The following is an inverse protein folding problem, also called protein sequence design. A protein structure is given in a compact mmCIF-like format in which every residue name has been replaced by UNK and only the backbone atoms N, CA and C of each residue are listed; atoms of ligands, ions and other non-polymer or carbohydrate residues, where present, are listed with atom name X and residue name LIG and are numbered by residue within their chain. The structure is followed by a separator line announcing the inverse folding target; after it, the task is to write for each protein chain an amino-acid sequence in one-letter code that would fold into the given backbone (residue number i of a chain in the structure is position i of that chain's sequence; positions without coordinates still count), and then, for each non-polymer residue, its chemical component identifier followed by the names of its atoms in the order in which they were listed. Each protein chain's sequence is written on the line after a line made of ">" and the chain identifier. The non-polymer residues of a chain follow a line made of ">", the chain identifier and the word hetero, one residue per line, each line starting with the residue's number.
data_IF_757284943110
#
_entry.id   IF_757284943110
#
_cell.length_a   1.000
_cell.length_b   1.000
_cell.length_c   1.000
_cell.angle_alpha   90.00
_cell.angle_beta   90.00
_cell.angle_gamma   90.00
#
_symmetry.space_group_name_H-M   'P 1'
#
loop_
_entity.id
_entity.type
_entity.pdbx_description
1 polymer ?
#
# COMPACT_ATOMS: atom_id res chain seq x y z
N UNK A 1 14.10 9.52 1.78
CA UNK A 1 12.94 10.17 2.50
C UNK A 1 12.64 9.28 3.71
N UNK A 2 12.31 9.73 5.15
CA UNK A 2 12.12 8.80 6.22
C UNK A 2 10.61 8.27 6.44
N UNK A 3 10.11 7.76 7.27
CA UNK A 3 8.56 7.27 7.34
C UNK A 3 7.90 8.85 7.37
N UNK A 4 8.07 8.96 8.43
CA UNK A 4 8.28 10.66 9.20
C UNK A 4 7.67 11.71 7.74
N UNK A 5 8.62 11.94 7.04
CA UNK A 5 8.54 12.98 6.04
C UNK A 5 6.87 12.83 4.95
N UNK A 6 6.75 11.16 4.73
CA UNK A 6 5.96 10.84 4.13
C UNK A 6 4.19 10.97 4.43
N UNK A 7 4.00 11.23 5.91
CA UNK A 7 2.96 11.59 6.46
C UNK A 7 2.87 12.52 7.14
N UNK A 8 3.79 13.62 7.01
CA UNK A 8 3.90 15.22 7.46
C UNK A 8 3.07 15.75 6.53
N UNK A 9 3.62 15.50 5.57
CA UNK A 9 2.30 16.85 4.46
C UNK A 9 1.14 16.49 4.92
N UNK A 10 0.87 15.54 5.06
CA UNK A 10 -0.77 14.87 5.56
C UNK A 10 -1.31 15.95 6.98
N UNK A 11 -0.42 15.62 7.68
CA UNK A 11 -0.76 16.29 8.83
C UNK A 11 -0.65 17.33 9.00
N UNK A 12 -0.04 18.21 8.12
CA UNK A 12 0.02 19.67 8.03
C UNK A 12 -1.44 20.31 7.33
N UNK A 13 -1.84 19.29 6.36
CA UNK A 13 -2.57 20.14 5.16
C UNK A 13 -3.96 19.70 6.43
N UNK A 14 -4.47 18.11 7.05
CA UNK A 14 -5.33 17.91 7.61
C UNK A 14 -5.49 19.18 8.81
N UNK A 15 -4.60 19.38 9.65
CA UNK A 15 -5.02 20.45 10.39
C UNK A 15 -5.17 21.61 9.87
N UNK A 16 -4.69 22.28 8.97
CA UNK A 16 -5.17 23.65 7.77
C UNK A 16 -6.72 23.39 7.83
N UNK A 17 -7.55 22.31 7.22
CA UNK A 17 -8.58 22.47 6.69
C UNK A 17 -9.66 21.86 7.88
N UNK A 18 -9.53 21.05 9.06
CA UNK A 18 -10.25 20.45 9.83
C UNK A 18 -10.95 18.94 9.65
N UNK A 19 -10.45 18.40 8.81
CA UNK A 19 -10.91 17.06 8.21
C UNK A 19 -9.90 16.50 9.56
N UNK A 20 -11.00 15.23 9.50
CA UNK A 20 -10.52 13.85 10.23
C UNK A 20 -10.43 12.76 9.49
N UNK A 21 -9.60 12.45 8.93
CA UNK A 21 -9.67 11.31 7.97
C UNK A 21 -9.26 9.84 9.13
N UNK A 22 -10.46 8.97 8.38
CA UNK A 22 -9.33 7.52 9.09
C UNK A 22 -8.30 7.80 9.97
N UNK A 23 -8.19 7.22 11.51
CA UNK A 23 -7.38 7.02 12.04
C UNK A 23 -6.82 5.57 11.48
N UNK A 24 -6.87 4.99 10.44
CA UNK A 24 -5.86 3.62 9.91
C UNK A 24 -5.24 4.21 8.85
N UNK A 25 -5.60 5.54 8.63
CA UNK A 25 -4.33 6.43 7.57
C UNK A 25 -2.75 6.42 7.97
N UNK A 26 -2.09 5.97 7.77
CA UNK A 26 0.35 5.90 7.72
C UNK A 26 -0.02 5.39 9.30
N UNK A 27 -1.13 4.18 9.85
CA UNK A 27 -0.81 3.54 11.06
C UNK A 27 0.05 2.63 10.74
N UNK A 28 0.74 2.01 12.23
CA UNK A 28 1.77 0.94 12.55
C UNK A 28 1.20 -0.70 12.13
N UNK A 29 1.69 -1.16 11.37
CA UNK A 29 1.32 -2.92 10.81
C UNK A 29 0.95 -3.19 12.46
N UNK A 30 2.10 -3.24 13.27
CA UNK A 30 2.13 -3.74 14.61
C UNK A 30 1.27 -3.21 15.42
N UNK A 31 1.29 -2.18 15.27
CA UNK A 31 0.34 -1.27 16.58
C UNK A 31 -0.86 -1.60 16.49
N UNK A 32 -1.32 -1.84 14.84
CA UNK A 32 -2.44 -2.27 14.17
C UNK A 32 -2.99 -3.70 14.95
N UNK A 33 -1.99 -4.58 14.95
CA UNK A 33 -2.12 -5.78 15.26
C UNK A 33 -2.50 -5.64 16.47
N UNK A 34 -1.60 -4.60 17.61
CA UNK A 34 -2.20 -4.97 18.66
C UNK A 34 -2.92 -4.29 19.38
N UNK A 35 -3.62 -3.46 18.33
CA UNK A 35 -5.22 -2.67 18.84
C UNK A 35 -5.88 -2.79 17.50
N UNK A 36 -6.54 -3.66 17.42
CA UNK A 36 -7.43 -4.27 16.19
C UNK A 36 -8.70 -3.00 15.85
N UNK A 37 -8.90 -2.83 14.90
CA UNK A 37 -9.63 -1.52 14.87
C UNK A 37 -11.16 -2.36 14.75
N UNK A 38 -12.04 -1.20 15.12
CA UNK A 38 -13.47 -1.55 15.16
C UNK A 38 -14.31 -1.35 14.00
N UNK A 39 -15.23 -1.85 13.28
CA UNK A 39 -15.98 -2.23 12.02
C UNK A 39 -15.95 -1.01 11.29
N UNK A 40 -16.57 0.18 12.16
CA UNK A 40 -16.61 1.25 11.36
C UNK A 40 -15.75 2.10 11.30
N UNK A 41 -14.62 1.92 11.78
CA UNK A 41 -13.30 2.67 11.36
C UNK A 41 -12.41 1.69 10.27
N UNK A 42 -12.45 0.39 10.32
CA UNK A 42 -12.43 -0.64 8.86
C UNK A 42 -13.46 0.00 7.46
N UNK A 43 -14.30 0.10 7.63
CA UNK A 43 -15.81 0.88 6.97
C UNK A 43 -15.13 2.35 6.50
N UNK A 44 -14.52 3.19 7.55
CA UNK A 44 -14.24 4.19 6.93
C UNK A 44 -13.24 4.63 5.96
N UNK A 45 -12.40 4.09 6.20
CA UNK A 45 -10.88 4.03 5.89
C UNK A 45 -11.17 3.20 4.57
N UNK A 46 -12.27 2.40 4.14
CA UNK A 46 -12.17 1.14 3.03
C UNK A 46 -13.17 2.53 2.22
N UNK A 47 -13.58 3.13 2.52
CA UNK A 47 -14.55 4.30 1.56
C UNK A 47 -13.82 5.87 1.18
N UNK A 48 -12.29 5.94 2.42
CA UNK A 48 -11.78 7.07 1.32
C UNK A 48 -10.76 6.23 0.75
N UNK A 49 -10.29 5.31 1.01
CA UNK A 49 -9.13 4.30 0.15
C UNK A 49 -9.73 4.14 -1.24
N UNK A 50 -11.40 3.50 -1.31
CA UNK A 50 -11.92 3.57 -2.65
C UNK A 50 -11.92 4.76 -3.37
N UNK A 51 -12.58 5.99 -2.69
CA UNK A 51 -12.69 7.31 -3.42
C UNK A 51 -11.41 7.73 -3.71
N UNK A 52 -10.29 7.85 -3.14
CA UNK A 52 -8.77 7.65 -3.77
C UNK A 52 -8.79 7.15 -4.97
N UNK A 53 -8.51 6.03 -4.94
CA UNK A 53 -8.25 5.06 -5.66
C UNK A 53 -8.76 5.26 -7.21
N UNK A 54 -10.47 5.49 -7.28
CA UNK A 54 -11.27 5.47 -8.33
C UNK A 54 -10.95 6.79 -8.99
N UNK A 55 -10.25 7.63 -8.03
CA UNK A 55 -10.43 9.03 -8.77
C UNK A 55 -9.04 8.71 -9.20
N UNK A 56 -7.69 8.62 -9.03
CA UNK A 56 -6.71 8.04 -9.88
C UNK A 56 -7.65 7.48 -10.74
N UNK A 57 -7.62 6.44 -10.85
CA UNK A 57 -7.99 5.83 -12.30
C UNK A 57 -8.68 6.31 -13.34
N UNK A 58 -10.06 7.28 -12.78
CA UNK A 58 -11.02 8.36 -13.69
C UNK A 58 -9.58 9.15 -14.70
N UNK A 59 -9.09 9.63 -13.45
CA UNK A 59 -8.03 10.61 -14.19
C UNK A 59 -6.36 9.83 -15.25
N UNK A 60 -6.19 8.42 -14.91
CA UNK A 60 -5.52 7.90 -15.62
C UNK A 60 -6.13 7.26 -17.13
N UNK A 61 -7.18 7.51 -16.91
CA UNK A 61 -8.02 7.14 -17.77
C UNK A 61 -8.03 8.28 -19.29
N UNK A 62 -7.56 9.32 -18.93
CA UNK A 62 -7.73 10.50 -19.74
C UNK A 62 -6.37 10.24 -20.57
N UNK A 63 -5.38 9.50 -20.63
CA UNK A 63 -4.27 8.69 -21.66
C UNK A 63 -4.84 7.26 -22.13
N UNK A 64 -5.93 7.10 -22.09
CA UNK A 64 -6.60 5.84 -23.09
C UNK A 64 -6.10 6.35 -24.25
N UNK A 65 -5.63 5.51 -25.03
CA UNK A 65 -5.26 5.93 -26.35
C UNK A 65 -4.15 6.90 -26.97
N UNK A 66 -3.54 7.08 -25.88
CA UNK A 66 -2.39 8.09 -25.99
C UNK A 66 -1.20 7.43 -26.67
N UNK A 67 -0.95 6.28 -26.43
CA UNK A 67 0.39 5.94 -26.65
C UNK A 67 0.27 4.66 -27.59
N UNK A 68 1.09 4.28 -28.58
CA UNK A 68 1.31 3.39 -29.55
C UNK A 68 1.82 2.26 -28.95
N UNK A 69 1.61 0.61 -29.71
CA UNK A 69 2.17 -0.59 -28.61
C UNK A 69 3.37 -0.84 -29.07
N UNK A 70 4.07 0.23 -30.10
CA UNK A 70 5.70 0.14 -30.37
C UNK A 70 6.17 1.15 -29.51
N UNK A 71 5.49 2.31 -29.15
CA UNK A 71 6.37 3.15 -28.33
C UNK A 71 7.11 2.48 -26.98
N UNK A 72 8.39 3.02 -26.80
CA UNK A 72 9.53 2.37 -26.04
C UNK A 72 9.35 3.28 -25.38
N UNK A 73 8.71 4.62 -24.94
CA UNK A 73 9.31 5.95 -24.03
C UNK A 73 9.00 5.23 -22.54
N UNK A 74 9.51 6.08 -21.62
CA UNK A 74 9.44 6.04 -19.78
C UNK A 74 7.98 6.61 -19.58
N UNK A 75 7.54 7.73 -20.17
CA UNK A 75 5.96 8.09 -20.03
C UNK A 75 4.85 7.12 -20.22
N UNK A 76 4.94 6.12 -21.17
CA UNK A 76 4.09 4.64 -21.51
C UNK A 76 4.22 3.76 -20.46
N UNK A 77 5.60 3.47 -20.06
CA UNK A 77 6.00 2.49 -19.52
C UNK A 77 5.57 3.13 -17.59
N UNK A 78 5.27 3.90 -17.49
CA UNK A 78 5.11 4.69 -16.19
C UNK A 78 3.49 4.82 -16.14
N UNK A 79 2.50 5.35 -17.24
CA UNK A 79 1.17 5.34 -17.39
C UNK A 79 0.78 3.83 -17.13
N UNK A 80 1.43 2.79 -17.45
CA UNK A 80 0.62 1.20 -17.72
C UNK A 80 1.33 0.74 -16.38
N UNK A 81 2.67 0.90 -15.69
CA UNK A 81 2.57 0.28 -14.68
C UNK A 81 1.96 1.12 -13.30
N UNK A 82 1.05 3.08 -13.85
CA UNK A 82 0.55 3.67 -12.77
C UNK A 82 -1.03 3.05 -12.36
N UNK A 83 -1.20 2.72 -14.25
CA UNK A 83 -2.48 1.81 -14.14
C UNK A 83 -2.81 0.48 -13.32
N UNK A 84 -1.56 -0.35 -13.37
CA UNK A 84 -1.16 -1.25 -12.75
C UNK A 84 -1.52 -1.47 -11.68
N UNK A 85 -0.38 -0.60 -10.46
CA UNK A 85 -0.48 0.10 -9.37
C UNK A 85 -1.56 0.20 -8.90
N UNK A 86 -2.24 1.24 -9.49
CA UNK A 86 -4.30 1.77 -8.75
C UNK A 86 -4.82 0.24 -8.50
N UNK A 87 -4.47 -0.61 -10.03
CA UNK A 87 -5.42 -1.59 -9.96
C UNK A 87 -5.39 -2.32 -8.89
N UNK A 88 -3.83 -3.03 -8.83
CA UNK A 88 -3.76 -3.74 -7.29
C UNK A 88 -3.90 -3.59 -6.04
N UNK A 89 -3.92 -2.13 -5.83
CA UNK A 89 -4.43 -1.54 -4.70
C UNK A 89 -5.97 -1.62 -4.82
N UNK A 90 -6.69 -1.32 -5.34
CA UNK A 90 -8.60 -1.26 -5.62
C UNK A 90 -8.50 -3.04 -5.40
N UNK A 91 -8.13 -4.04 -6.11
CA UNK A 91 -8.07 -5.45 -5.85
C UNK A 91 -7.98 -5.98 -4.59
N UNK A 92 -7.02 -5.34 -3.75
CA UNK A 92 -6.40 -5.75 -2.23
C UNK A 92 -8.15 -5.20 -1.74
N UNK A 93 -8.56 -3.67 -1.92
CA UNK A 93 -9.81 -3.22 -1.21
C UNK A 93 -10.72 -4.20 -1.54
N UNK A 94 -11.09 -4.70 -2.49
CA UNK A 94 -12.25 -5.76 -3.02
C UNK A 94 -12.08 -7.14 -1.91
N UNK A 95 -10.95 -7.50 -2.06
CA UNK A 95 -10.64 -8.94 -1.17
C UNK A 95 -10.55 -8.74 0.10
N UNK A 96 -10.04 -7.33 0.81
CA UNK A 96 -10.37 -7.56 2.37
C UNK A 96 -11.91 -7.57 2.36
N UNK A 97 -12.96 -6.85 1.61
CA UNK A 97 -14.63 -6.46 1.69
C UNK A 97 -14.78 -7.58 2.15
N UNK A 98 -14.49 -8.57 0.84
CA UNK A 98 -15.20 -10.41 0.63
C UNK A 98 -13.91 -11.19 1.82
N UNK A 99 -13.35 -10.91 2.60
CA UNK A 99 -12.55 -11.20 3.79
C UNK A 99 -11.34 -11.95 3.61
N UNK A 100 -10.73 -11.47 1.92
CA UNK A 100 -10.19 -12.65 1.37
C UNK A 100 -8.56 -12.15 1.55
N UNK A 101 -8.13 -11.78 2.21
CA UNK A 101 -6.70 -11.56 3.14
C UNK A 101 -5.91 -12.06 2.78
N UNK A 102 -5.49 -13.38 2.71
CA UNK A 102 -4.76 -13.95 2.19
C UNK A 102 -4.37 -14.06 0.58
N UNK A 103 -5.05 -13.33 -0.29
CA UNK A 103 -5.13 -12.87 -1.62
C UNK A 103 -4.18 -11.64 -1.39
N UNK A 104 -5.45 -10.51 -1.17
CA UNK A 104 -5.00 -9.18 -0.61
C UNK A 104 -3.57 -9.70 -0.47
N UNK A 105 -2.66 -9.89 0.67
CA UNK A 105 -1.50 -9.42 1.28
C UNK A 105 -0.33 -10.28 -0.07
N UNK A 106 -0.92 -10.89 -1.36
CA UNK A 106 0.34 -11.35 -2.29
C UNK A 106 -0.13 -10.20 -3.11
N UNK A 107 -0.97 -10.06 -3.31
CA UNK A 107 -1.11 -7.81 -3.92
C UNK A 107 -0.05 -6.99 -3.66
N UNK A 108 0.35 -7.24 -2.30
CA UNK A 108 1.28 -6.43 -1.74
C UNK A 108 2.80 -5.95 -2.07
N UNK A 109 2.63 -7.38 -2.66
CA UNK A 109 4.33 -7.50 -3.07
C UNK A 109 4.09 -6.93 -4.63
N UNK A 110 3.33 -6.95 -5.73
CA UNK A 110 3.32 -6.79 -6.68
C UNK A 110 3.65 -4.92 -6.85
N UNK A 111 2.51 -4.49 -5.72
CA UNK A 111 2.42 -2.80 -5.69
C UNK A 111 3.87 -2.22 -5.20
N UNK A 112 4.41 -2.66 -4.19
CA UNK A 112 5.94 -2.66 -3.77
C UNK A 112 6.99 -2.17 -5.39
N UNK A 113 7.06 -3.73 -5.67
CA UNK A 113 7.90 -3.84 -6.92
C UNK A 113 7.02 -2.91 -8.11
N UNK A 114 6.07 -2.64 -7.97
CA UNK A 114 5.63 -1.35 -9.52
C UNK A 114 5.72 -0.11 -9.18
N UNK A 115 5.81 0.58 -7.78
CA UNK A 115 6.36 1.21 -6.91
C UNK A 115 7.97 1.64 -7.02
N UNK A 116 8.79 0.64 -6.90
CA UNK A 116 10.44 0.92 -6.93
C UNK A 116 10.51 0.86 -8.28
N UNK A 117 9.64 -0.22 -9.44
CA UNK A 117 10.15 -0.07 -11.12
C UNK A 117 9.94 1.64 -11.14
N UNK A 118 9.05 2.28 -10.51
CA UNK A 118 8.31 3.74 -11.76
C UNK A 118 9.44 4.33 -10.64
N UNK A 119 9.97 4.37 -9.74
CA UNK A 119 11.21 5.32 -9.24
C UNK A 119 12.78 4.74 -9.81
N UNK A 120 12.76 3.97 -10.67
CA UNK A 120 14.34 3.30 -10.82
C UNK A 120 14.12 4.29 -12.70
N UNK A 121 12.98 4.02 -13.26
CA UNK A 121 12.72 4.08 -14.52
C UNK A 121 13.03 5.68 -14.93
N UNK A 122 12.44 6.53 -13.98
CA UNK A 122 12.77 8.07 -13.58
C UNK A 122 14.16 8.44 -12.84
N UNK A 123 15.11 7.65 -12.97
CA UNK A 123 15.98 8.31 -11.93
C UNK A 123 17.47 8.61 -13.25
N UNK A 124 17.37 8.84 -14.37
CA UNK A 124 17.78 9.62 -15.42
C UNK A 124 19.52 9.29 -15.53
N UNK A 125 19.54 8.16 -15.18
CA UNK A 125 20.85 7.34 -15.65
C UNK A 125 20.92 6.16 -16.45
N UNK A 126 22.41 5.24 -16.76
CA UNK A 126 22.57 4.13 -17.01
C UNK A 126 21.66 2.99 -17.08
N UNK A 127 21.40 3.15 -15.78
CA UNK A 127 20.82 1.76 -14.63
C UNK A 127 19.08 2.19 -15.46
N UNK A 128 18.42 3.18 -15.14
CA UNK A 128 17.13 3.16 -15.86
C UNK A 128 16.77 2.96 -17.26
N UNK A 129 18.00 3.66 -18.05
CA UNK A 129 17.73 3.20 -19.80
C UNK A 129 17.80 1.62 -19.79
N UNK A 130 18.67 0.99 -19.03
CA UNK A 130 19.03 -0.98 -18.86
C UNK A 130 17.82 -0.95 -18.98
N UNK A 131 17.01 -0.38 -17.44
CA UNK A 131 15.67 -1.51 -16.99
C UNK A 131 14.87 -0.91 -17.91
N UNK A 132 14.37 0.11 -18.23
CA UNK A 132 13.67 0.68 -19.00
C UNK A 132 13.71 -0.41 -20.77
N UNK A 133 14.86 -0.30 -21.57
CA UNK A 133 15.04 -1.19 -22.34
C UNK A 133 14.89 -3.00 -22.13
N UNK A 134 15.27 -3.45 -20.59
CA UNK A 134 14.77 -4.98 -20.05
C UNK A 134 13.25 -4.94 -20.49
N UNK A 135 12.77 -4.16 -19.90
CA UNK A 135 11.53 -4.33 -19.31
C UNK A 135 10.43 -4.00 -20.53
N UNK A 136 10.54 -3.30 -21.33
CA UNK A 136 10.38 -3.76 -22.98
C UNK A 136 10.40 -4.72 -23.69
N UNK A 137 11.58 -5.67 -23.36
CA UNK A 137 11.76 -7.09 -23.98
C UNK A 137 11.51 -8.13 -22.91
N UNK A 138 10.17 -7.90 -21.89
CA UNK A 138 9.78 -9.20 -21.05
C UNK A 138 10.67 -9.04 -19.99
N UNK A 139 12.04 -8.58 -19.67
CA UNK A 139 12.94 -9.54 -18.79
C UNK A 139 12.37 -8.41 -17.13
N UNK A 140 12.44 -9.40 -16.48
CA UNK A 140 12.34 -8.89 -14.95
C UNK A 140 13.39 -8.22 -14.05
N UNK A 141 13.52 -6.85 -14.00
CA UNK A 141 14.67 -6.86 -12.81
C UNK A 141 14.93 -7.38 -11.61
N UNK A 142 16.02 -7.28 -10.94
CA UNK A 142 15.88 -8.56 -9.69
C UNK A 142 15.94 -7.70 -8.71
N UNK A 143 14.68 -7.47 -7.64
CA UNK A 143 15.18 -6.87 -6.20
C UNK A 143 16.36 -6.56 -5.76
N UNK A 144 17.39 -7.21 -6.02
CA UNK A 144 19.05 -7.45 -5.38
C UNK A 144 19.53 -6.19 -6.33
N UNK A 145 18.87 -5.86 -7.81
CA UNK A 145 19.35 -5.06 -8.50
C UNK A 145 19.37 -3.99 -7.96
N UNK A 146 17.93 -3.44 -8.18
CA UNK A 146 16.85 -2.36 -7.36
C UNK A 146 17.59 -2.02 -5.85
N UNK A 147 17.88 -3.12 -4.84
CA UNK A 147 18.64 -3.02 -4.01
C UNK A 147 19.84 -1.99 -3.86
N UNK A 148 20.91 -2.74 -4.43
CA UNK A 148 21.90 -1.99 -4.92
C UNK A 148 22.22 -0.55 -5.33
N UNK A 149 21.12 -0.82 -6.51
CA UNK A 149 21.08 0.74 -7.29
C UNK A 149 20.39 1.87 -5.75
N UNK A 150 19.57 1.66 -4.78
CA UNK A 150 18.64 2.61 -3.78
C UNK A 150 20.32 2.82 -3.05
N UNK A 151 20.90 1.73 -2.40
CA UNK A 151 21.99 1.75 -1.79
C UNK A 151 22.82 2.62 -2.51
N UNK A 152 23.70 2.64 -3.31
CA UNK A 152 24.20 3.68 -4.35
C UNK A 152 23.91 5.21 -4.72
N UNK A 153 22.50 5.44 -4.27
CA UNK A 153 21.64 6.57 -4.65
C UNK A 153 21.29 7.39 -3.50
N UNK A 154 21.03 6.31 -2.50
CA UNK A 154 20.12 6.80 -1.39
C UNK A 154 20.23 6.82 0.32
N UNK A 155 22.04 5.53 -0.48
CA UNK A 155 22.68 5.54 1.16
C UNK A 155 21.86 3.93 1.58
N UNK A 156 23.27 3.04 2.55
CA UNK A 156 22.81 2.12 2.81
C UNK A 156 21.73 2.12 3.60
N UNK A 157 21.30 3.26 4.33
CA UNK A 157 20.19 2.78 5.12
C UNK A 157 18.56 2.88 4.68
N UNK A 158 18.45 3.12 3.29
CA UNK A 158 17.39 3.19 2.39
C UNK A 158 17.32 2.09 1.69
N UNK A 159 18.33 1.24 1.53
CA UNK A 159 18.17 -0.32 0.70
C UNK A 159 17.88 -0.88 2.44
N UNK A 160 18.53 -1.31 3.51
CA UNK A 160 18.30 -1.81 4.36
C UNK A 160 16.71 -1.51 5.28
N UNK A 161 16.19 -0.32 5.05
CA UNK A 161 14.46 0.06 5.01
C UNK A 161 14.00 -0.69 4.70
N UNK A 162 14.59 -0.72 2.78
CA UNK A 162 13.62 -1.42 1.98
C UNK A 162 13.68 -2.88 1.87
N UNK A 163 14.78 -3.38 2.48
CA UNK A 163 14.82 -5.18 2.53
C UNK A 163 14.21 -5.23 4.08
N UNK A 164 13.94 -4.94 4.80
CA UNK A 164 13.33 -4.91 5.96
C UNK A 164 11.89 -4.86 5.77
N UNK A 165 11.23 -3.85 4.85
CA UNK A 165 10.15 -4.04 4.49
C UNK A 165 9.41 -5.00 3.78
N UNK A 166 10.01 -5.36 2.88
CA UNK A 166 10.07 -6.82 1.72
C UNK A 166 10.01 -7.55 2.72
N UNK A 167 10.70 -7.89 3.50
CA UNK A 167 11.15 -8.97 4.44
C UNK A 167 9.76 -8.95 5.37
N UNK A 168 9.83 -8.15 5.80
CA UNK A 168 7.89 -7.79 6.84
C UNK A 168 6.59 -8.35 5.88
N UNK A 169 6.90 -7.94 4.63
CA UNK A 169 5.48 -8.20 3.50
C UNK A 169 6.08 -9.81 3.01
N UNK A 170 7.13 -10.39 3.39
CA UNK A 170 7.15 -12.00 3.10
C UNK A 170 6.70 -12.73 4.19
N UNK A 171 6.59 -12.28 5.69
CA UNK A 171 5.82 -12.81 6.70
C UNK A 171 4.47 -13.10 6.69
N UNK A 172 3.61 -12.41 5.82
CA UNK A 172 2.38 -12.59 4.96
C UNK A 172 2.10 -12.97 4.19
N UNK A 173 3.03 -13.25 3.17
CA UNK A 173 2.66 -13.90 1.86
C UNK A 173 3.56 -15.77 1.79
N UNK A 174 4.72 -15.48 2.90
CA UNK A 174 5.29 -17.38 2.29
C UNK A 174 4.66 -18.28 3.38
N UNK A 175 4.91 -19.51 2.63
CA UNK A 175 4.27 -20.55 3.40
C UNK A 175 4.91 -20.58 4.50
N UNK A 176 5.11 -19.85 5.46
CA UNK A 176 5.63 -20.28 6.85
C UNK A 176 4.29 -20.61 7.53
N UNK A 177 4.64 -21.21 8.94
CA UNK A 177 3.45 -21.50 9.54
C UNK A 177 3.29 -20.76 10.29
N UNK A 178 3.39 -19.48 10.58
CA UNK A 178 3.18 -18.05 11.03
C UNK A 178 1.85 -17.63 10.15
N UNK A 179 2.89 -17.63 8.82
CA UNK A 179 1.94 -16.91 7.89
C UNK A 179 0.74 -17.44 7.28
N UNK A 180 0.67 -18.92 7.79
CA UNK A 180 -0.50 -19.71 7.11
C UNK A 180 -1.77 -19.68 8.34
N UNK A 181 -1.26 -19.54 9.96
CA UNK A 181 -2.16 -19.33 10.82
C UNK A 181 -2.53 -18.11 11.04
N UNK A 182 -2.26 -17.21 10.31
CA UNK A 182 -2.84 -15.51 10.52
C UNK A 182 -4.17 -15.91 10.39
N UNK A 183 -4.75 -17.30 9.09
CA UNK A 183 -5.91 -17.19 8.44
C UNK A 183 -6.54 -18.46 9.17
N UNK A 184 -6.36 -19.07 10.53
CA UNK A 184 -6.95 -19.95 11.11
C UNK A 184 -7.17 -19.08 12.93
N UNK A 185 -8.11 -18.86 13.52
CA UNK A 185 -8.86 -19.01 14.54
C UNK A 185 -8.51 -20.00 15.27
N UNK A 186 -9.16 -19.73 16.60
CA UNK A 186 -8.38 -21.00 17.74
C UNK A 186 -9.93 -21.25 18.60
N UNK A 187 -10.53 -22.25 18.25
CA UNK A 187 -11.36 -23.01 18.77
C UNK A 187 -11.17 -23.64 20.17
N UNK A 188 -12.14 -24.52 21.07
CA UNK A 188 -12.14 -25.37 22.04
C UNK A 188 -10.64 -26.19 22.19
N UNK A 189 -10.07 -25.84 23.01
CA UNK A 189 -8.38 -27.05 23.48
C UNK A 189 -7.44 -26.56 22.20
N UNK A 190 -7.76 -25.29 21.80
CA UNK A 190 -6.51 -24.99 20.87
C UNK A 190 -6.60 -25.30 19.55
N UNK A 191 -7.75 -25.79 18.80
CA UNK A 191 -7.78 -26.72 17.55
C UNK A 191 -8.32 -25.54 16.73
N UNK A 192 -7.16 -25.69 15.36
CA UNK A 192 -6.81 -24.85 14.18
C UNK A 192 -8.46 -25.06 13.51
N UNK A 193 -9.28 -23.45 13.80
CA UNK A 193 -10.16 -23.14 13.07
C UNK A 193 -9.96 -22.47 11.55
N UNK A 194 -9.65 -23.22 10.36
CA UNK A 194 -9.41 -22.05 9.46
C UNK A 194 -10.36 -21.22 9.01
N UNK A 195 -9.96 -19.60 8.05
CA UNK A 195 -10.46 -18.88 8.35
C UNK A 195 -11.83 -18.96 6.98
N UNK A 196 -12.79 -19.18 7.19
CA UNK A 196 -13.62 -19.72 5.64
C UNK A 196 -14.74 -18.56 5.18
N UNK A 197 -14.53 -18.36 3.62
CA UNK A 197 -15.52 -17.60 3.03
C UNK A 197 -16.88 -17.71 3.38
N UNK A 198 -17.46 -18.77 3.51
CA UNK A 198 -18.29 -19.40 3.88
C UNK A 198 -18.79 -19.28 5.32
N UNK A 199 -18.06 -18.78 6.46
CA UNK A 199 -18.84 -18.26 7.77
C UNK A 199 -17.52 -17.16 7.44
N UNK A 200 -18.46 -16.02 8.27
CA UNK A 200 -18.04 -14.76 8.03
C UNK A 200 -17.34 -13.91 9.36
N UNK A 201 -17.85 -15.08 10.67
CA UNK A 201 -17.55 -15.08 11.96
C UNK A 201 -15.97 -15.33 12.20
N UNK A 202 -15.25 -15.92 11.46
CA UNK A 202 -14.26 -16.54 11.73
C UNK A 202 -12.67 -15.99 11.77
N UNK A 203 -12.71 -14.96 11.21
CA UNK A 203 -11.15 -14.11 10.56
C UNK A 203 -11.15 -13.05 12.06
N UNK A 204 -9.45 -13.26 12.30
CA UNK A 204 -8.92 -12.93 13.45
C UNK A 204 -8.94 -11.27 13.21
N UNK A 205 -9.60 -9.95 13.87
CA UNK A 205 -9.65 -8.76 13.73
C UNK A 205 -7.82 -8.33 13.67
N UNK A 206 -6.68 -9.16 14.40
CA UNK A 206 -5.56 -8.42 14.42
C UNK A 206 -5.12 -8.56 12.79
N UNK A 207 -5.68 -9.84 12.10
CA UNK A 207 -5.26 -9.89 10.92
C UNK A 207 -5.64 -8.87 9.94
N UNK A 208 -6.94 -8.83 10.15
CA UNK A 208 -7.16 -7.72 9.03
C UNK A 208 -7.07 -6.25 9.51
N UNK A 209 -6.58 -5.81 11.09
CA UNK A 209 -6.03 -4.76 11.22
C UNK A 209 -4.90 -4.30 10.78
N UNK A 210 -3.95 -5.18 10.95
CA UNK A 210 -2.72 -5.40 10.57
C UNK A 210 -2.73 -5.18 8.73
N UNK A 211 -3.17 -5.78 8.03
CA UNK A 211 -3.60 -5.88 6.45
C UNK A 211 -3.93 -4.16 5.99
N UNK A 212 -5.22 -3.56 6.88
CA UNK A 212 -5.52 -2.25 6.19
C UNK A 212 -4.84 -1.37 6.74
N UNK A 213 -3.42 -1.60 8.04
CA UNK A 213 -2.67 -0.62 7.82
C UNK A 213 -1.20 -0.34 6.75
N UNK A 214 -1.13 -1.72 6.37
CA UNK A 214 0.02 -2.41 5.30
C UNK A 214 -0.79 -1.98 4.39
N UNK A 215 -2.45 -2.19 3.77
CA UNK A 215 -2.44 -1.37 2.66
C UNK A 215 -2.60 0.31 2.44
N UNK A 216 -2.69 0.84 3.70
CA UNK A 216 -3.10 2.55 4.00
C UNK A 216 -1.74 2.89 3.73
N UNK A 217 -0.56 2.19 4.19
CA UNK A 217 0.60 2.79 3.88
C UNK A 217 0.97 2.47 2.43
N UNK A 218 1.20 1.34 1.70
CA UNK A 218 0.79 1.58 0.56
C UNK A 218 0.37 2.19 -0.49
N UNK A 219 -0.90 2.82 0.06
CA UNK A 219 -1.77 3.39 -1.19
C UNK A 219 -0.95 4.83 -1.07
N UNK A 220 -0.26 5.10 0.51
CA UNK A 220 0.60 6.53 0.84
C UNK A 220 1.42 6.61 -0.08
N UNK A 221 2.35 5.62 -0.09
CA UNK A 221 3.56 5.28 -1.16
C UNK A 221 3.55 5.06 -2.18
N UNK A 222 2.42 4.78 -2.99
CA UNK A 222 1.95 4.91 -4.46
C UNK A 222 1.69 6.07 -4.85
N UNK A 223 0.89 6.99 -4.00
CA UNK A 223 0.25 8.23 -4.43
C UNK A 223 1.93 9.36 -4.25
N UNK A 224 2.53 8.99 -3.40
CA UNK A 224 3.87 9.92 -3.42
C UNK A 224 4.86 9.50 -4.83
N UNK A 225 4.91 8.61 -4.92
CA UNK A 225 5.30 7.79 -6.21
C UNK A 225 4.67 8.67 -7.63
N UNK A 226 3.50 8.90 -7.32
CA UNK A 226 2.49 9.30 -8.67
C UNK A 226 3.02 10.76 -8.61
N UNK A 227 3.13 11.25 -7.62
CA UNK A 227 3.30 12.79 -7.36
C UNK A 227 4.51 13.10 -7.90
N UNK A 228 5.28 12.39 -8.11
CA UNK A 228 6.89 12.64 -7.90
C UNK A 228 6.99 11.98 -9.78
N UNK A 229 6.58 10.97 -10.18
CA UNK A 229 6.93 10.75 -11.72
C UNK A 229 5.77 9.95 -12.14
N UNK A 230 4.10 10.12 -11.57
CA UNK A 230 3.29 9.57 -12.44
C UNK A 230 2.72 10.78 -13.62
N UNK A 231 2.04 10.29 -14.65
CA UNK A 231 1.57 10.69 -15.69
C UNK A 231 0.82 11.86 -14.97
N UNK A 232 0.19 11.89 -13.64
CA UNK A 232 -0.61 13.09 -13.64
C UNK A 232 0.00 14.35 -12.86
N UNK A 233 -0.28 15.61 -13.19
CA UNK A 233 -0.08 16.78 -11.92
C UNK A 233 0.03 16.73 -10.53
N UNK A 234 1.44 17.06 -9.90
CA UNK A 234 1.62 16.31 -8.35
C UNK A 234 0.46 17.22 -7.22
N UNK A 235 0.07 18.76 -7.68
CA UNK A 235 -1.05 19.07 -7.41
C UNK A 235 -2.28 18.22 -7.34
N UNK A 236 -2.74 17.62 -8.46
CA UNK A 236 -4.03 17.07 -8.74
C UNK A 236 -4.09 15.75 -8.23
N UNK A 237 -3.06 15.27 -8.03
CA UNK A 237 -2.93 13.49 -7.08
C UNK A 237 -3.37 14.62 -5.82
N UNK A 238 -2.27 15.48 -5.30
CA UNK A 238 -2.98 15.62 -3.75
C UNK A 238 -3.85 16.11 -3.43
N UNK A 239 -4.61 16.77 -4.80
CA UNK A 239 -6.38 17.10 -4.19
C UNK A 239 -7.19 15.95 -4.64
N UNK A 240 -6.75 15.18 -5.35
CA UNK A 240 -7.61 13.95 -4.95
C UNK A 240 -7.97 13.11 -3.68
N UNK A 241 -6.82 12.78 -3.26
CA UNK A 241 -6.22 12.37 -1.96
C UNK A 241 -7.18 12.99 -0.67
N UNK A 242 -7.33 14.51 -0.70
CA UNK A 242 -7.60 15.17 -0.03
C UNK A 242 -9.12 15.51 0.00
N UNK A 243 -9.81 15.23 -1.11
CA UNK A 243 -11.27 15.31 -1.56
C UNK A 243 -11.58 14.14 -1.00
N UNK A 244 -11.22 12.79 -1.02
CA UNK A 244 -11.52 11.42 -0.49
C UNK A 244 -11.63 11.58 0.89
N UNK A 245 -11.16 12.13 2.08
CA UNK A 245 -11.12 11.66 2.94
C UNK A 245 -12.20 12.49 3.77
N UNK A 246 -12.76 11.99 4.49
CA UNK A 246 -13.96 12.17 5.55
C UNK A 246 -13.56 13.12 6.22
N UNK A 247 -14.75 14.08 6.68
CA UNK A 247 -14.31 15.37 7.42
C UNK A 247 -14.51 14.76 8.68
N UNK A 248 -15.18 13.70 9.36
CA UNK A 248 -14.94 13.72 10.56
C UNK A 248 -14.57 12.22 10.65
N UNK A 249 -13.50 11.93 11.50
CA UNK A 249 -13.53 10.44 11.96
C UNK A 249 -14.00 9.64 12.82
N UNK A 250 -13.99 8.35 12.63
CA UNK A 250 -14.76 7.28 13.47
C UNK A 250 -13.97 7.56 14.97
N UNK A 251 -14.74 7.64 15.96
CA UNK A 251 -14.18 7.78 17.48
C UNK A 251 -13.55 6.24 17.65
N UNK A 252 -12.33 6.17 18.27
CA UNK A 252 -11.89 4.85 18.75
C UNK A 252 -12.49 4.78 20.13
N UNK A 253 -13.02 3.15 20.01
CA UNK A 253 -14.26 2.50 21.30
C UNK A 253 -13.15 1.89 22.32
N UNK A 254 -12.08 1.68 21.70
CA UNK A 254 -11.70 0.47 22.79
C UNK A 254 -10.00 0.96 22.65
N UNK A 255 -9.53 1.99 23.00
CA UNK A 255 -7.84 2.44 23.35
C UNK A 255 -7.84 1.45 24.91
N UNK A 256 -6.65 0.74 24.32
CA UNK A 256 -6.19 -0.54 25.50
C UNK A 256 -5.15 0.96 26.78
N UNK A 257 -5.75 1.83 27.22
CA UNK A 257 -5.49 2.60 28.00
C UNK A 257 -3.98 1.92 28.74
N UNK A 258 -2.81 2.09 28.50
CA UNK A 258 -1.65 1.84 29.17
C UNK A 258 -1.88 1.93 30.12
N UNK A 259 -2.72 1.07 31.61
CA UNK A 259 -2.89 0.89 32.74
C UNK A 259 -1.07 1.11 33.44
N UNK A 260 -0.56 2.16 33.97
CA UNK A 260 0.34 1.49 35.05
C UNK A 260 -0.67 1.00 36.31
N UNK A 261 -0.18 -0.17 36.17
CA UNK A 261 -0.07 -1.07 37.25
C UNK A 261 0.95 -0.86 38.39
N UNK A 262 1.09 0.01 38.94
CA UNK A 262 1.64 0.86 40.52
C UNK A 262 1.12 -0.30 41.28
#
# INVERSE_FOLDING_TARGET
>A
MSQDSRVHWLCQYVSRKKIMPSFVWGRSPKEAWDNPYEYAAQDQFMREATSVLDALSADLDRYTMKFHRDDTGVDKATWMLSLDLVDSLRGSIELFREKRHRIAFRLFRDVVETIDLIGVLHAGNVFAERTLRQWYKNNTISHGEIRKYMESTQGKAAAENRQKFHHQLSKLTHRTYRALTMSFSLGPGDMMVPDTHSSPMLILPQTIAEGLAVLSNLIIEAIECLKLYGPLERDQVSSIFLKALEVDSVPRRFAIHGGHAS
#
